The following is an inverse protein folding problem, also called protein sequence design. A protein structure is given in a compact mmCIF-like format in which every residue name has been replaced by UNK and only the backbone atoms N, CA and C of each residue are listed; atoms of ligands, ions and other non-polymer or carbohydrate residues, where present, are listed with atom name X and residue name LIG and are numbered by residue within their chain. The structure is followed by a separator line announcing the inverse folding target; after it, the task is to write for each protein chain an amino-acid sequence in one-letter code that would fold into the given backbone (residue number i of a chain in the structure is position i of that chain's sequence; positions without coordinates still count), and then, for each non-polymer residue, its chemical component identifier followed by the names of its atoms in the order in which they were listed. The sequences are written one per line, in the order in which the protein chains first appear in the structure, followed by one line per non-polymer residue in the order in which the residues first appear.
data_IF_600638319965
#
_entry.id   IF_600638319965
#
_cell.length_a   1.000
_cell.length_b   1.000
_cell.length_c   1.000
_cell.angle_alpha   90.00
_cell.angle_beta   90.00
_cell.angle_gamma   90.00
#
_symmetry.space_group_name_H-M   'P 1'
#
loop_
_entity.id
_entity.type
_entity.pdbx_description
1 polymer ?
#
# COMPACT_ATOMS: atom_id res chain seq x y z
N UNK A 1 0.46 -10.23 5.33
CA UNK A 1 0.34 -8.79 6.18
C UNK A 1 -0.96 -8.44 6.79
N UNK A 2 -1.17 -7.54 8.01
CA UNK A 2 -1.68 -6.73 8.97
C UNK A 2 -2.64 -5.44 7.67
N UNK A 3 -3.78 -5.32 8.02
CA UNK A 3 -4.43 -3.89 6.96
C UNK A 3 -4.04 -3.26 8.15
N UNK A 4 -3.21 -2.52 7.29
CA UNK A 4 -2.73 -0.68 8.01
C UNK A 4 -3.63 0.36 7.31
N UNK A 5 -5.06 0.93 8.58
CA UNK A 5 -5.65 1.96 7.47
C UNK A 5 -5.21 3.27 8.44
N UNK A 6 -4.79 4.36 7.97
CA UNK A 6 -4.66 5.32 8.45
C UNK A 6 -5.25 6.81 8.37
N UNK A 7 -5.72 7.49 9.69
CA UNK A 7 -6.65 8.62 9.06
C UNK A 7 -5.12 9.56 8.19
N UNK A 8 -5.89 10.59 8.08
CA UNK A 8 -4.76 11.98 7.32
C UNK A 8 -3.54 11.93 8.15
N UNK A 9 -3.26 12.30 9.32
CA UNK A 9 -2.66 13.37 9.98
C UNK A 9 -1.65 11.57 9.96
N UNK A 10 -2.33 10.70 10.85
CA UNK A 10 -0.97 9.15 10.83
C UNK A 10 -0.48 9.14 9.55
N UNK A 11 -1.14 9.17 8.42
CA UNK A 11 -1.19 8.51 6.90
C UNK A 11 0.43 9.43 6.73
N UNK A 12 0.65 11.04 6.75
CA UNK A 12 1.59 12.00 6.64
C UNK A 12 3.00 11.66 7.64
N UNK A 13 2.47 11.59 9.39
CA UNK A 13 3.81 10.69 9.77
C UNK A 13 4.32 10.26 9.60
N UNK A 14 3.71 8.83 9.06
CA UNK A 14 4.21 7.69 8.48
C UNK A 14 4.89 7.78 7.20
N UNK A 15 4.29 9.05 6.46
CA UNK A 15 5.41 9.30 5.35
C UNK A 15 6.59 10.09 6.11
N UNK A 16 6.76 10.86 6.85
CA UNK A 16 7.67 11.75 7.38
C UNK A 16 8.85 10.76 8.11
N UNK A 17 8.29 9.53 8.57
CA UNK A 17 8.91 9.03 8.86
C UNK A 17 9.71 8.13 8.17
N UNK A 18 9.02 7.80 6.94
CA UNK A 18 9.80 6.30 5.97
C UNK A 18 10.45 7.30 4.60
N UNK A 19 10.47 8.50 4.56
CA UNK A 19 11.27 9.44 3.55
C UNK A 19 12.00 10.82 3.86
N UNK A 20 13.24 10.28 3.93
CA UNK A 20 14.42 10.74 3.85
C UNK A 20 14.43 11.99 2.68
N UNK A 21 15.70 12.78 3.35
CA UNK A 21 15.71 13.94 2.40
C UNK A 21 15.67 14.16 0.67
N UNK A 22 16.81 12.89 0.61
CA UNK A 22 17.27 12.67 -0.32
C UNK A 22 16.29 11.60 -1.22
N UNK A 23 15.42 11.37 -0.61
CA UNK A 23 14.34 10.36 -1.20
C UNK A 23 13.01 11.04 -2.41
N UNK A 24 12.68 10.60 -3.83
CA UNK A 24 12.12 10.84 -4.43
C UNK A 24 11.11 9.89 -4.61
N UNK A 25 9.65 10.16 -4.78
CA UNK A 25 8.62 9.75 -4.56
C UNK A 25 8.33 8.92 -6.58
N UNK A 26 7.74 8.00 -6.89
CA UNK A 26 7.26 7.37 -7.65
C UNK A 26 5.88 7.27 -7.74
N UNK A 27 5.45 7.87 -8.57
CA UNK A 27 3.48 7.26 -8.60
C UNK A 27 3.16 7.11 -9.86
N UNK A 28 2.59 5.60 -9.58
CA UNK A 28 1.44 5.19 -10.83
C UNK A 28 0.50 4.83 -10.18
N UNK A 29 -0.60 5.41 -11.06
CA UNK A 29 -2.04 4.78 -11.12
C UNK A 29 -2.27 4.20 -12.01
N UNK A 30 -1.87 3.39 -12.75
CA UNK A 30 -1.84 2.62 -13.91
C UNK A 30 -2.17 0.96 -13.43
N UNK A 31 -3.45 0.59 -13.18
CA UNK A 31 -4.05 -0.42 -12.76
C UNK A 31 -4.08 -1.52 -13.66
N UNK A 32 -3.39 -2.40 -14.14
CA UNK A 32 -3.34 -3.27 -14.77
C UNK A 32 -3.92 -4.34 -14.79
N UNK A 33 -4.33 -4.71 -13.42
CA UNK A 33 -5.13 -5.92 -13.31
C UNK A 33 -5.65 -5.53 -11.69
N UNK A 34 -6.74 -6.20 -10.98
CA UNK A 34 -7.65 -6.27 -9.60
C UNK A 34 -8.50 -7.67 -9.39
N UNK A 35 -8.10 -8.63 -8.74
CA UNK A 35 -8.66 -9.64 -8.43
C UNK A 35 -8.81 -9.63 -6.86
N UNK A 36 -9.97 -10.61 -6.81
CA UNK A 36 -10.27 -10.97 -5.50
C UNK A 36 -9.95 -13.00 -4.93
N UNK A 37 -8.80 -12.65 -4.19
CA UNK A 37 -8.37 -14.04 -3.73
C UNK A 37 -8.76 -13.95 -2.09
N UNK A 38 -9.09 -15.69 -1.99
CA UNK A 38 -9.47 -16.04 -0.51
C UNK A 38 -8.32 -16.52 -0.16
N UNK A 39 -7.68 -16.48 1.02
CA UNK A 39 -7.00 -17.70 1.73
C UNK A 39 -6.90 -17.50 3.32
N UNK A 40 -6.05 -18.49 3.34
CA UNK A 40 -5.47 -18.84 4.77
C UNK A 40 -4.59 -17.64 5.77
N UNK A 41 -5.41 -16.92 6.36
CA UNK A 41 -4.16 -16.08 6.94
C UNK A 41 -3.76 -16.77 8.44
N UNK A 42 -2.45 -16.92 8.21
CA UNK A 42 -1.91 -17.51 9.96
C UNK A 42 -2.51 -16.25 10.94
N UNK A 43 -3.08 -17.49 11.59
CA UNK A 43 -3.61 -16.68 12.75
C UNK A 43 -5.06 -16.09 12.77
N UNK A 44 -5.71 -16.40 11.46
CA UNK A 44 -6.80 -14.97 11.56
C UNK A 44 -7.56 -15.73 10.70
N UNK A 45 -7.56 -17.08 9.96
CA UNK A 45 -8.45 -17.99 9.53
C UNK A 45 -8.57 -17.58 8.11
N UNK A 46 -9.98 -17.96 7.39
CA UNK A 46 -9.43 -17.61 5.86
C UNK A 46 -10.35 -16.20 6.12
N UNK A 47 -9.59 -15.60 4.85
CA UNK A 47 -9.82 -13.86 4.43
C UNK A 47 -9.51 -13.75 3.03
N UNK A 48 -10.74 -12.99 2.80
CA UNK A 48 -10.89 -12.62 1.40
C UNK A 48 -9.72 -11.15 1.15
N UNK A 49 -9.24 -10.95 -0.02
CA UNK A 49 -8.06 -10.35 -0.19
C UNK A 49 -8.08 -9.83 -1.80
N UNK A 50 -7.73 -8.43 -1.39
CA UNK A 50 -8.00 -7.65 -3.06
C UNK A 50 -6.46 -8.15 -3.51
N UNK A 51 -6.19 -8.12 -4.91
CA UNK A 51 -4.89 -8.48 -5.52
C UNK A 51 -4.96 -7.38 -6.18
N UNK A 52 -3.45 -6.50 -6.10
CA UNK A 52 -3.64 -5.52 -7.36
C UNK A 52 -2.55 -5.33 -7.62
N UNK A 53 -2.58 -5.42 -9.19
CA UNK A 53 -1.39 -5.04 -10.13
C UNK A 53 -1.14 -3.75 -10.74
N UNK A 54 -0.20 -3.29 -10.41
CA UNK A 54 0.70 -2.10 -11.10
C UNK A 54 1.39 -2.02 -12.21
N UNK A 55 1.13 -1.31 -13.04
CA UNK A 55 2.39 -0.78 -13.60
C UNK A 55 3.49 0.42 -13.73
N UNK A 56 4.85 -0.07 -13.37
CA UNK A 56 5.64 1.81 -13.02
C UNK A 56 6.10 1.86 -14.84
N UNK A 57 6.44 2.65 -14.83
CA UNK A 57 7.40 2.96 -16.23
C UNK A 57 8.95 2.84 -15.68
N UNK A 58 9.46 1.76 -16.41
CA UNK A 58 10.59 1.48 -16.32
C UNK A 58 11.91 2.18 -16.65
N UNK A 59 11.39 3.24 -17.72
CA UNK A 59 12.46 4.24 -18.48
C UNK A 59 12.30 5.68 -17.80
N UNK A 60 11.77 5.76 -16.09
CA UNK A 60 12.44 6.75 -15.25
C UNK A 60 13.35 6.07 -14.76
N UNK A 61 14.09 5.31 -14.59
CA UNK A 61 15.40 4.88 -13.95
C UNK A 61 16.40 4.76 -14.85
N UNK A 62 17.76 5.11 -14.55
CA UNK A 62 18.85 5.01 -15.36
C UNK A 62 19.22 3.48 -16.21
N UNK A 63 18.43 2.58 -15.08
CA UNK A 63 19.47 0.90 -15.26
C UNK A 63 17.52 0.33 -15.02
N UNK A 64 17.53 -0.58 -15.68
CA UNK A 64 16.12 -1.62 -15.81
C UNK A 64 16.59 -2.97 -15.01
N UNK A 65 16.87 -2.95 -13.94
CA UNK A 65 17.33 -3.90 -12.95
C UNK A 65 15.93 -4.01 -12.21
N UNK A 66 15.38 -5.39 -12.37
CA UNK A 66 13.76 -5.68 -11.55
C UNK A 66 14.11 -6.27 -10.06
N UNK A 67 15.07 -6.74 -9.89
CA UNK A 67 15.82 -7.23 -8.57
C UNK A 67 16.37 -5.91 -7.59
N UNK A 68 16.75 -5.20 -8.22
CA UNK A 68 17.14 -3.98 -7.48
C UNK A 68 15.94 -2.58 -7.17
N UNK A 69 14.68 -3.15 -8.55
CA UNK A 69 13.31 -2.41 -8.08
C UNK A 69 12.66 -3.51 -7.13
N UNK A 70 12.42 -4.55 -7.08
CA UNK A 70 11.88 -5.32 -5.87
C UNK A 70 12.27 -5.00 -4.62
N UNK A 71 13.74 -4.76 -4.64
CA UNK A 71 14.62 -4.13 -2.66
C UNK A 71 13.96 -2.97 -2.59
N UNK A 72 13.29 -2.00 -3.29
CA UNK A 72 13.04 -0.74 -2.86
C UNK A 72 11.29 -0.97 -2.28
N UNK A 73 11.58 -0.15 -1.16
CA UNK A 73 10.12 0.21 -0.33
C UNK A 73 9.26 0.97 -1.41
N UNK A 74 8.13 0.21 -1.62
CA UNK A 74 7.14 0.26 -2.49
C UNK A 74 5.51 0.12 -1.56
N UNK A 75 4.66 0.64 -1.81
CA UNK A 75 3.44 0.72 -0.94
C UNK A 75 2.21 1.15 -2.12
N UNK A 76 0.94 0.32 -1.82
CA UNK A 76 -0.14 0.04 -2.75
C UNK A 76 -0.49 1.50 -1.57
N UNK A 77 -1.07 3.03 -2.05
CA UNK A 77 -2.13 3.35 -1.21
C UNK A 77 -3.79 3.33 -1.85
N UNK A 78 -4.79 3.25 -0.76
CA UNK A 78 -6.19 3.30 -1.26
C UNK A 78 -6.72 4.34 -0.54
N UNK A 79 -7.30 5.47 -1.42
CA UNK A 79 -8.00 6.51 -0.65
C UNK A 79 -9.64 5.82 -0.79
N UNK A 80 -10.09 5.69 0.40
CA UNK A 80 -11.53 5.47 0.96
C UNK A 80 -11.86 6.37 2.15
N UNK A 81 -13.75 6.60 1.48
CA UNK A 81 -14.01 7.47 2.92
C UNK A 81 -14.60 6.56 4.03
N UNK A 82 -14.75 7.21 4.99
CA UNK A 82 -15.05 6.22 6.53
C UNK A 82 -16.03 5.91 6.25
N UNK A 83 -17.09 6.34 5.57
CA UNK A 83 -18.27 5.54 5.90
C UNK A 83 -18.51 3.94 4.95
N UNK A 84 -17.23 3.74 3.84
CA UNK A 84 -16.79 2.57 3.46
C UNK A 84 -16.26 1.74 3.96
N UNK A 85 -15.85 1.83 5.17
CA UNK A 85 -15.03 1.05 5.91
C UNK A 85 -15.85 0.82 7.23
N UNK A 86 -14.93 -0.47 7.23
CA UNK A 86 -15.68 -1.17 9.30
C UNK A 86 -15.46 -0.26 10.18
N UNK A 87 -16.04 -0.41 11.32
CA UNK A 87 -15.98 0.32 12.48
C UNK A 87 -14.29 -0.09 13.51
N UNK A 88 -14.41 -1.80 13.05
CA UNK A 88 -13.27 -2.00 13.39
C UNK A 88 -12.00 -1.29 12.43
N UNK A 89 -12.12 -1.10 11.13
CA UNK A 89 -11.48 -0.64 10.61
C UNK A 89 -10.90 0.70 10.82
N UNK A 90 -12.19 1.64 11.11
CA UNK A 90 -11.98 3.05 11.86
C UNK A 90 -11.47 3.45 13.15
N UNK A 91 -11.27 2.01 13.94
CA UNK A 91 -11.08 2.28 15.12
C UNK A 91 -9.37 1.76 15.44
N UNK A 92 -8.92 1.13 14.10
CA UNK A 92 -7.30 0.99 14.42
C UNK A 92 -6.79 2.06 13.59
N UNK A 93 -7.20 2.50 12.60
CA UNK A 93 -6.79 4.04 12.26
C UNK A 93 -6.56 5.00 13.29
N UNK A 94 -7.59 5.67 14.32
CA UNK A 94 -7.37 6.20 15.42
C UNK A 94 -7.01 5.79 16.72
N UNK A 95 -5.53 4.59 16.50
CA UNK A 95 -5.09 3.96 17.76
C UNK A 95 -3.56 4.23 17.25
N UNK A 96 -3.24 4.57 16.57
CA UNK A 96 -1.89 4.65 16.25
C UNK A 96 -1.49 6.44 16.08
#
# INVERSE_FOLDING_TARGET
MPTYVFDKEGFMKFLEKNLGEDTMVIVSSDVTDIDEASGNSYGLGKRDFYMVTIGVVADVFKEKDVDEFDEKPKYLVVFTSSDELTSEAIEKARSK
#
